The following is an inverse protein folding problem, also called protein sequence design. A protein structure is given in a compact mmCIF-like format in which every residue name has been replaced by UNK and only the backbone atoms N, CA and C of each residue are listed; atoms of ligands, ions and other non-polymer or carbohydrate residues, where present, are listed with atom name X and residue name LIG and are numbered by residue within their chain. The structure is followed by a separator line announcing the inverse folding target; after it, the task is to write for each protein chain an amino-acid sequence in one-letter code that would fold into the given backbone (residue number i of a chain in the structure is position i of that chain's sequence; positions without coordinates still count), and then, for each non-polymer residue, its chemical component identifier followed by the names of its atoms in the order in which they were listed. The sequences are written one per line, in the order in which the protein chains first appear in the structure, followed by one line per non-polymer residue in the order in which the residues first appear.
data_IF_709175518885
#
_entry.id   IF_709175518885
#
_cell.length_a   1.000
_cell.length_b   1.000
_cell.length_c   1.000
_cell.angle_alpha   90.00
_cell.angle_beta   90.00
_cell.angle_gamma   90.00
#
_symmetry.space_group_name_H-M   'P 1'
#
loop_
_entity.id
_entity.type
_entity.pdbx_description
1 polymer ?
2 polymer ?
3 non-polymer ?
4 water ?
#
# COMPACT_ATOMS: atom_id res chain seq x y z
N UNK A 1 -49.26 44.44 13.57
CA UNK A 1 -50.22 44.94 12.54
C UNK A 1 -49.84 44.39 11.17
N UNK A 2 -50.75 44.53 10.21
CA UNK A 2 -50.52 44.04 8.85
C UNK A 2 -49.31 44.69 8.19
N UNK A 3 -49.11 45.98 8.43
CA UNK A 3 -47.98 46.70 7.83
C UNK A 3 -46.66 46.10 8.27
N UNK A 4 -46.55 45.78 9.56
CA UNK A 4 -45.34 45.19 10.10
C UNK A 4 -45.13 43.80 9.52
N UNK A 5 -46.18 42.98 9.54
CA UNK A 5 -46.08 41.63 9.02
C UNK A 5 -45.67 41.62 7.54
N UNK A 6 -46.23 42.53 6.74
CA UNK A 6 -45.88 42.56 5.32
C UNK A 6 -44.44 42.98 5.07
N UNK A 7 -43.94 43.99 5.78
CA UNK A 7 -42.55 44.40 5.58
C UNK A 7 -41.65 43.21 5.95
N UNK A 8 -41.95 42.55 7.06
CA UNK A 8 -41.14 41.41 7.47
C UNK A 8 -41.20 40.30 6.44
N UNK A 9 -42.38 40.05 5.89
CA UNK A 9 -42.56 39.02 4.88
C UNK A 9 -41.74 39.31 3.63
N UNK A 10 -41.70 40.58 3.24
CA UNK A 10 -40.94 40.98 2.06
C UNK A 10 -39.45 40.85 2.33
N UNK A 11 -39.03 41.23 3.54
CA UNK A 11 -37.62 41.13 3.90
C UNK A 11 -37.23 39.66 3.89
N UNK A 12 -38.09 38.83 4.46
CA UNK A 12 -37.81 37.40 4.52
C UNK A 12 -37.77 36.75 3.14
N UNK A 13 -38.66 37.16 2.25
CA UNK A 13 -38.69 36.61 0.89
C UNK A 13 -37.38 36.95 0.18
N UNK A 14 -36.90 38.17 0.35
CA UNK A 14 -35.65 38.59 -0.28
C UNK A 14 -34.47 37.79 0.29
N UNK A 15 -34.49 37.56 1.60
CA UNK A 15 -33.43 36.80 2.26
C UNK A 15 -33.44 35.36 1.76
N UNK A 16 -34.63 34.80 1.59
CA UNK A 16 -34.77 33.43 1.12
C UNK A 16 -34.13 33.27 -0.26
N UNK A 17 -34.30 34.25 -1.13
CA UNK A 17 -33.71 34.17 -2.46
C UNK A 17 -32.19 34.21 -2.35
N UNK A 18 -31.67 34.98 -1.40
CA UNK A 18 -30.22 35.05 -1.22
C UNK A 18 -29.70 33.73 -0.65
N UNK A 19 -30.47 33.11 0.24
CA UNK A 19 -30.07 31.83 0.82
C UNK A 19 -30.05 30.77 -0.28
N UNK A 20 -31.05 30.79 -1.15
CA UNK A 20 -31.10 29.83 -2.24
C UNK A 20 -29.88 30.00 -3.14
N UNK A 21 -29.55 31.24 -3.50
CA UNK A 21 -28.39 31.49 -4.35
C UNK A 21 -27.10 31.08 -3.65
N UNK A 22 -27.03 31.32 -2.34
CA UNK A 22 -25.85 30.95 -1.58
C UNK A 22 -25.62 29.43 -1.61
N UNK A 23 -26.67 28.66 -1.33
CA UNK A 23 -26.56 27.20 -1.34
C UNK A 23 -26.20 26.70 -2.74
N UNK A 24 -26.75 27.33 -3.77
CA UNK A 24 -26.43 26.93 -5.13
C UNK A 24 -24.93 27.07 -5.37
N UNK A 25 -24.34 28.17 -4.90
CA UNK A 25 -22.91 28.40 -5.05
C UNK A 25 -22.11 27.41 -4.20
N UNK A 26 -22.61 27.12 -3.00
CA UNK A 26 -21.94 26.16 -2.12
C UNK A 26 -21.94 24.79 -2.80
N UNK A 27 -23.08 24.40 -3.38
CA UNK A 27 -23.18 23.12 -4.07
C UNK A 27 -22.20 23.07 -5.23
N UNK A 28 -22.05 24.20 -5.93
CA UNK A 28 -21.12 24.27 -7.05
C UNK A 28 -19.70 24.07 -6.53
N UNK A 29 -19.40 24.63 -5.36
CA UNK A 29 -18.08 24.49 -4.76
C UNK A 29 -17.82 23.02 -4.41
N UNK A 30 -18.82 22.35 -3.85
CA UNK A 30 -18.65 20.95 -3.48
C UNK A 30 -18.42 20.11 -4.74
N UNK A 31 -19.15 20.40 -5.81
CA UNK A 31 -18.98 19.66 -7.06
C UNK A 31 -17.55 19.84 -7.57
N UNK A 32 -16.99 21.04 -7.40
CA UNK A 32 -15.62 21.30 -7.82
C UNK A 32 -14.65 20.45 -7.00
N UNK A 33 -14.92 20.33 -5.70
CA UNK A 33 -14.06 19.53 -4.84
C UNK A 33 -14.17 18.07 -5.24
N UNK A 34 -15.37 17.62 -5.60
CA UNK A 34 -15.54 16.24 -6.04
C UNK A 34 -14.67 16.00 -7.28
N UNK A 35 -14.68 16.95 -8.22
CA UNK A 35 -13.87 16.80 -9.42
C UNK A 35 -12.38 16.76 -9.07
N UNK A 36 -11.97 17.59 -8.12
CA UNK A 36 -10.57 17.61 -7.69
C UNK A 36 -10.19 16.27 -7.08
N UNK A 37 -11.07 15.73 -6.25
CA UNK A 37 -10.83 14.46 -5.58
C UNK A 37 -10.69 13.33 -6.60
N UNK A 38 -11.54 13.35 -7.62
CA UNK A 38 -11.49 12.34 -8.66
C UNK A 38 -10.17 12.41 -9.41
N UNK A 39 -9.76 13.63 -9.75
CA UNK A 39 -8.50 13.83 -10.46
C UNK A 39 -7.33 13.32 -9.62
N UNK A 40 -7.38 13.59 -8.32
CA UNK A 40 -6.32 13.15 -7.42
C UNK A 40 -6.34 11.63 -7.29
N UNK A 41 -7.53 11.04 -7.23
CA UNK A 41 -7.62 9.60 -7.13
C UNK A 41 -7.03 8.95 -8.37
N UNK A 42 -7.28 9.56 -9.52
CA UNK A 42 -6.77 9.06 -10.79
C UNK A 42 -5.24 9.12 -10.77
N UNK A 43 -4.69 10.21 -10.25
CA UNK A 43 -3.24 10.37 -10.15
C UNK A 43 -2.65 9.29 -9.24
N UNK A 44 -3.33 9.03 -8.12
CA UNK A 44 -2.84 8.02 -7.18
C UNK A 44 -2.88 6.62 -7.80
N UNK A 45 -3.89 6.33 -8.61
CA UNK A 45 -3.92 5.02 -9.26
C UNK A 45 -2.72 4.95 -10.21
N UNK A 46 -2.45 6.05 -10.91
CA UNK A 46 -1.32 6.08 -11.84
C UNK A 46 -0.02 5.84 -11.10
N UNK A 47 0.08 6.36 -9.88
CA UNK A 47 1.29 6.14 -9.09
C UNK A 47 1.43 4.65 -8.75
N UNK A 48 0.34 4.05 -8.28
CA UNK A 48 0.33 2.62 -7.95
C UNK A 48 0.73 1.80 -9.18
N UNK A 49 0.09 2.10 -10.31
CA UNK A 49 0.37 1.38 -11.54
C UNK A 49 1.82 1.49 -12.00
N UNK A 50 2.41 2.67 -11.83
CA UNK A 50 3.80 2.88 -12.23
C UNK A 50 4.73 2.07 -11.34
N UNK A 51 4.45 2.08 -10.04
CA UNK A 51 5.28 1.33 -9.10
C UNK A 51 5.23 -0.16 -9.41
N UNK A 52 4.04 -0.69 -9.65
CA UNK A 52 3.91 -2.11 -9.92
C UNK A 52 4.33 -2.57 -11.30
N UNK A 53 4.10 -1.75 -12.32
CA UNK A 53 4.43 -2.15 -13.68
C UNK A 53 5.80 -1.76 -14.21
N UNK A 54 6.36 -0.67 -13.69
CA UNK A 54 7.66 -0.20 -14.15
C UNK A 54 8.75 -0.31 -13.10
N UNK A 55 8.52 0.29 -11.94
CA UNK A 55 9.51 0.28 -10.87
C UNK A 55 9.86 -1.11 -10.35
N UNK A 56 8.86 -1.86 -9.91
CA UNK A 56 9.11 -3.19 -9.37
C UNK A 56 9.86 -4.12 -10.33
N UNK A 57 9.37 -4.27 -11.58
CA UNK A 57 10.07 -5.16 -12.52
C UNK A 57 11.52 -4.72 -12.75
N UNK A 58 11.75 -3.41 -12.76
CA UNK A 58 13.10 -2.87 -12.98
C UNK A 58 14.03 -3.16 -11.81
N UNK A 59 13.50 -3.19 -10.59
CA UNK A 59 14.33 -3.47 -9.42
C UNK A 59 14.80 -4.92 -9.49
N UNK A 60 13.87 -5.83 -9.76
CA UNK A 60 14.21 -7.24 -9.86
C UNK A 60 15.25 -7.42 -10.96
N UNK A 61 15.03 -6.75 -12.09
CA UNK A 61 15.93 -6.82 -13.23
C UNK A 61 17.33 -6.32 -12.92
N UNK A 62 17.43 -5.35 -12.01
CA UNK A 62 18.72 -4.78 -11.65
C UNK A 62 19.64 -5.77 -10.94
N UNK A 63 19.10 -6.93 -10.58
CA UNK A 63 19.87 -7.97 -9.91
C UNK A 63 20.57 -8.91 -10.89
N UNK A 64 20.21 -8.83 -12.16
CA UNK A 64 20.78 -9.76 -13.14
C UNK A 64 21.59 -9.17 -14.28
N UNK B 1 22.82 -3.73 -23.07
CA UNK B 1 21.71 -2.78 -22.78
C UNK B 1 20.86 -3.26 -21.62
N UNK B 2 20.14 -2.32 -21.01
CA UNK B 2 19.22 -2.61 -19.92
C UNK B 2 17.99 -1.78 -20.25
N UNK B 3 16.85 -2.11 -19.66
CA UNK B 3 15.62 -1.39 -19.95
C UNK B 3 15.55 -0.03 -19.27
N UNK B 4 15.19 1.00 -20.02
CA UNK B 4 15.08 2.35 -19.47
C UNK B 4 13.80 2.45 -18.64
N UNK B 5 13.74 3.46 -17.77
CA UNK B 5 12.58 3.67 -16.91
C UNK B 5 11.84 4.97 -17.25
N UNK B 6 10.65 4.84 -17.81
CA UNK B 6 9.83 5.99 -18.20
C UNK B 6 9.43 6.83 -16.98
N UNK B 7 9.71 8.15 -17.01
CA UNK B 7 9.36 9.03 -15.88
C UNK B 7 7.85 9.13 -15.68
N UNK B 8 7.40 8.94 -14.44
CA UNK B 8 5.99 9.03 -14.12
C UNK B 8 5.54 10.48 -14.32
N UNK B 9 4.41 10.68 -14.98
CA UNK B 9 3.92 12.03 -15.21
C UNK B 9 2.44 12.16 -14.88
N UNK B 10 2.15 12.76 -13.73
CA UNK B 10 0.77 12.98 -13.30
C UNK B 10 0.56 14.48 -13.15
N UNK B 11 1.43 15.25 -13.80
CA UNK B 11 1.36 16.70 -13.73
C UNK B 11 0.02 17.27 -14.20
N UNK B 12 -0.57 16.66 -15.22
CA UNK B 12 -1.85 17.15 -15.72
C UNK B 12 -2.98 16.91 -14.73
N UNK B 13 -2.98 15.75 -14.08
CA UNK B 13 -4.00 15.45 -13.07
C UNK B 13 -3.85 16.45 -11.92
N UNK B 14 -2.61 16.69 -11.49
CA UNK B 14 -2.37 17.62 -10.39
C UNK B 14 -2.79 19.04 -10.75
N UNK B 15 -2.56 19.44 -12.00
CA UNK B 15 -2.95 20.78 -12.43
C UNK B 15 -4.47 20.89 -12.37
N UNK B 16 -5.15 19.84 -12.80
CA UNK B 16 -6.61 19.82 -12.78
C UNK B 16 -7.12 19.92 -11.34
N UNK B 17 -6.43 19.25 -10.41
CA UNK B 17 -6.83 19.31 -9.01
C UNK B 17 -6.77 20.75 -8.52
N UNK B 18 -5.65 21.42 -8.77
CA UNK B 18 -5.51 22.79 -8.31
C UNK B 18 -6.48 23.77 -8.95
N UNK B 19 -6.84 23.54 -10.21
CA UNK B 19 -7.79 24.43 -10.88
C UNK B 19 -9.18 24.23 -10.29
N UNK B 20 -9.53 22.98 -10.02
CA UNK B 20 -10.83 22.68 -9.44
C UNK B 20 -10.96 23.27 -8.04
N UNK B 21 -9.88 23.21 -7.26
CA UNK B 21 -9.91 23.76 -5.92
C UNK B 21 -10.03 25.28 -5.96
N UNK B 22 -9.41 25.89 -6.97
CA UNK B 22 -9.49 27.34 -7.12
C UNK B 22 -10.94 27.72 -7.44
N UNK B 23 -11.56 26.94 -8.31
CA UNK B 23 -12.95 27.17 -8.69
C UNK B 23 -13.85 27.01 -7.46
N UNK B 24 -13.53 26.03 -6.61
CA UNK B 24 -14.33 25.80 -5.42
C UNK B 24 -14.28 27.02 -4.50
N UNK B 25 -13.08 27.55 -4.28
CA UNK B 25 -12.92 28.72 -3.42
C UNK B 25 -13.64 29.94 -3.99
N UNK B 26 -13.64 30.08 -5.31
CA UNK B 26 -14.33 31.19 -5.95
C UNK B 26 -15.84 31.08 -5.68
N UNK B 27 -16.36 29.86 -5.81
CA UNK B 27 -17.78 29.61 -5.58
C UNK B 27 -18.15 29.87 -4.12
N UNK B 28 -17.26 29.51 -3.19
CA UNK B 28 -17.54 29.75 -1.78
C UNK B 28 -17.58 31.26 -1.52
N UNK B 29 -16.73 32.01 -2.21
CA UNK B 29 -16.70 33.45 -2.04
C UNK B 29 -18.02 34.04 -2.52
N UNK B 30 -18.54 33.51 -3.63
CA UNK B 30 -19.80 33.98 -4.17
C UNK B 30 -20.94 33.63 -3.22
N UNK B 31 -20.88 32.45 -2.61
CA UNK B 31 -21.91 32.03 -1.67
C UNK B 31 -21.93 33.00 -0.49
N UNK B 32 -20.75 33.33 0.03
CA UNK B 32 -20.65 34.24 1.16
C UNK B 32 -21.19 35.62 0.81
N UNK B 33 -21.05 36.02 -0.45
CA UNK B 33 -21.54 37.33 -0.88
C UNK B 33 -23.06 37.37 -0.76
N UNK B 34 -23.72 36.29 -1.17
CA UNK B 34 -25.18 36.23 -1.07
C UNK B 34 -25.61 36.23 0.39
N UNK B 35 -24.89 35.51 1.24
CA UNK B 35 -25.22 35.45 2.66
C UNK B 35 -25.10 36.83 3.31
N UNK B 36 -24.12 37.61 2.85
CA UNK B 36 -23.90 38.94 3.39
C UNK B 36 -24.99 39.91 3.01
N UNK B 37 -25.77 39.56 2.00
CA UNK B 37 -26.85 40.41 1.55
C UNK B 37 -28.03 40.26 2.51
N UNK B 38 -27.87 39.38 3.50
CA UNK B 38 -28.90 39.16 4.50
C UNK B 38 -28.44 39.82 5.80
N UNK C 1 53.88 -44.12 6.18
CA UNK C 1 53.95 -44.85 4.88
C UNK C 1 53.16 -44.06 3.84
N UNK C 2 53.51 -44.23 2.57
CA UNK C 2 52.83 -43.54 1.48
C UNK C 2 51.39 -44.03 1.31
N UNK C 3 51.14 -45.26 1.76
CA UNK C 3 49.81 -45.86 1.67
C UNK C 3 48.83 -45.26 2.67
N UNK C 4 49.22 -45.23 3.94
CA UNK C 4 48.37 -44.67 4.99
C UNK C 4 48.05 -43.21 4.67
N UNK C 5 49.05 -42.47 4.20
CA UNK C 5 48.86 -41.06 3.86
C UNK C 5 47.83 -40.90 2.75
N UNK C 6 47.96 -41.69 1.69
CA UNK C 6 47.03 -41.62 0.57
C UNK C 6 45.62 -42.00 1.02
N UNK C 7 45.53 -43.05 1.83
CA UNK C 7 44.25 -43.51 2.34
C UNK C 7 43.59 -42.40 3.16
N UNK C 8 44.35 -41.82 4.09
CA UNK C 8 43.82 -40.75 4.92
C UNK C 8 43.40 -39.57 4.04
N UNK C 9 44.20 -39.30 3.02
CA UNK C 9 43.90 -38.21 2.09
C UNK C 9 42.58 -38.42 1.38
N UNK C 10 42.34 -39.64 0.93
CA UNK C 10 41.10 -39.94 0.24
C UNK C 10 39.91 -39.94 1.19
N UNK C 11 40.11 -40.40 2.42
CA UNK C 11 39.02 -40.42 3.38
C UNK C 11 38.63 -38.99 3.73
N UNK C 12 39.60 -38.09 3.78
CA UNK C 12 39.26 -36.72 4.10
C UNK C 12 38.49 -36.08 2.94
N UNK C 13 38.80 -36.48 1.71
CA UNK C 13 38.08 -35.97 0.55
C UNK C 13 36.62 -36.42 0.65
N UNK C 14 36.40 -37.64 1.14
CA UNK C 14 35.03 -38.13 1.29
C UNK C 14 34.29 -37.30 2.35
N UNK C 15 34.99 -36.96 3.43
CA UNK C 15 34.38 -36.16 4.49
C UNK C 15 34.05 -34.76 3.96
N UNK C 16 34.95 -34.22 3.14
CA UNK C 16 34.76 -32.91 2.56
C UNK C 16 33.49 -32.87 1.71
N UNK C 17 33.20 -33.95 0.99
CA UNK C 17 31.99 -34.01 0.17
C UNK C 17 30.77 -33.95 1.08
N UNK C 18 30.83 -34.65 2.22
CA UNK C 18 29.71 -34.62 3.15
C UNK C 18 29.55 -33.24 3.79
N UNK C 19 30.67 -32.57 4.07
CA UNK C 19 30.61 -31.23 4.65
C UNK C 19 29.96 -30.28 3.65
N UNK C 20 30.34 -30.40 2.38
CA UNK C 20 29.76 -29.55 1.34
C UNK C 20 28.26 -29.77 1.23
N UNK C 21 27.85 -31.04 1.22
CA UNK C 21 26.43 -31.35 1.12
C UNK C 21 25.67 -30.81 2.33
N UNK C 22 26.29 -30.89 3.51
CA UNK C 22 25.64 -30.40 4.72
C UNK C 22 25.41 -28.89 4.63
N UNK C 23 26.44 -28.14 4.23
CA UNK C 23 26.29 -26.70 4.13
C UNK C 23 25.26 -26.31 3.07
N UNK C 24 25.20 -27.07 1.98
CA UNK C 24 24.21 -26.76 0.95
C UNK C 24 22.81 -26.86 1.55
N UNK C 25 22.58 -27.89 2.37
CA UNK C 25 21.27 -28.07 3.00
C UNK C 25 21.00 -27.00 4.06
N UNK C 26 22.04 -26.62 4.81
CA UNK C 26 21.89 -25.58 5.82
C UNK C 26 21.50 -24.28 5.11
N UNK C 27 22.14 -24.00 3.97
CA UNK C 27 21.83 -22.78 3.24
C UNK C 27 20.38 -22.79 2.76
N UNK C 28 19.91 -23.95 2.31
CA UNK C 28 18.53 -24.08 1.85
C UNK C 28 17.60 -23.79 3.02
N UNK C 29 17.97 -24.23 4.22
CA UNK C 29 17.16 -23.98 5.40
C UNK C 29 17.08 -22.49 5.71
N UNK C 30 18.21 -21.79 5.61
CA UNK C 30 18.21 -20.36 5.88
C UNK C 30 17.33 -19.63 4.86
N UNK C 31 17.40 -20.05 3.60
CA UNK C 31 16.59 -19.44 2.55
C UNK C 31 15.10 -19.65 2.89
N UNK C 32 14.76 -20.81 3.45
CA UNK C 32 13.38 -21.09 3.85
C UNK C 32 12.95 -20.12 4.95
N UNK C 33 13.81 -19.91 5.93
CA UNK C 33 13.49 -18.99 7.01
C UNK C 33 13.33 -17.57 6.46
N UNK C 34 14.13 -17.21 5.47
CA UNK C 34 13.99 -15.88 4.87
C UNK C 34 12.59 -15.75 4.28
N UNK C 35 12.15 -16.79 3.56
CA UNK C 35 10.82 -16.77 2.96
C UNK C 35 9.73 -16.68 4.04
N UNK C 36 9.93 -17.41 5.14
CA UNK C 36 8.97 -17.38 6.24
C UNK C 36 8.89 -15.97 6.83
N UNK C 37 10.04 -15.35 7.02
CA UNK C 37 10.11 -14.00 7.57
C UNK C 37 9.40 -13.01 6.66
N UNK C 38 9.62 -13.14 5.36
CA UNK C 38 8.98 -12.26 4.40
C UNK C 38 7.46 -12.41 4.47
N UNK C 39 6.98 -13.65 4.55
CA UNK C 39 5.54 -13.90 4.62
C UNK C 39 4.95 -13.31 5.90
N UNK C 40 5.70 -13.40 7.00
CA UNK C 40 5.23 -12.85 8.26
C UNK C 40 5.19 -11.31 8.15
N UNK C 41 6.17 -10.73 7.47
CA UNK C 41 6.20 -9.29 7.28
C UNK C 41 4.99 -8.84 6.48
N UNK C 42 4.61 -9.64 5.49
CA UNK C 42 3.44 -9.33 4.67
C UNK C 42 2.18 -9.35 5.55
N UNK C 43 2.12 -10.30 6.48
CA UNK C 43 0.98 -10.39 7.38
C UNK C 43 0.92 -9.14 8.27
N UNK C 44 2.07 -8.72 8.78
CA UNK C 44 2.11 -7.54 9.63
C UNK C 44 1.70 -6.29 8.85
N UNK C 45 2.12 -6.19 7.59
CA UNK C 45 1.73 -5.04 6.77
C UNK C 45 0.20 -5.07 6.62
N UNK C 46 -0.36 -6.26 6.41
CA UNK C 46 -1.80 -6.40 6.26
C UNK C 46 -2.54 -6.01 7.54
N UNK C 47 -1.94 -6.28 8.69
CA UNK C 47 -2.55 -5.90 9.96
C UNK C 47 -2.59 -4.38 10.03
N UNK C 48 -1.48 -3.73 9.68
CA UNK C 48 -1.45 -2.27 9.70
C UNK C 48 -2.53 -1.71 8.77
N UNK C 49 -2.61 -2.23 7.55
CA UNK C 49 -3.59 -1.74 6.60
C UNK C 49 -5.02 -1.96 7.06
N UNK C 50 -5.27 -3.08 7.73
CA UNK C 50 -6.61 -3.36 8.23
C UNK C 50 -6.97 -2.35 9.31
N UNK C 51 -6.04 -2.09 10.21
CA UNK C 51 -6.31 -1.13 11.27
C UNK C 51 -6.58 0.27 10.69
N UNK C 52 -5.72 0.71 9.77
CA UNK C 52 -5.89 2.04 9.19
C UNK C 52 -7.04 2.21 8.22
N UNK C 53 -7.32 1.18 7.43
CA UNK C 53 -8.37 1.25 6.41
C UNK C 53 -9.74 0.72 6.79
N UNK C 54 -9.80 -0.15 7.79
CA UNK C 54 -11.08 -0.74 8.17
C UNK C 54 -11.50 -0.40 9.59
N UNK C 55 -10.64 -0.69 10.55
CA UNK C 55 -10.95 -0.43 11.95
C UNK C 55 -11.12 1.04 12.27
N UNK C 56 -10.12 1.84 11.93
CA UNK C 56 -10.16 3.27 12.22
C UNK C 56 -11.40 3.98 11.69
N UNK C 57 -11.70 3.84 10.38
CA UNK C 57 -12.88 4.49 9.80
C UNK C 57 -14.18 4.06 10.49
N UNK C 58 -14.22 2.82 10.95
CA UNK C 58 -15.41 2.31 11.62
C UNK C 58 -15.62 3.03 12.95
N UNK C 59 -14.52 3.38 13.61
CA UNK C 59 -14.58 4.06 14.89
C UNK C 59 -14.98 5.52 14.71
N UNK C 60 -14.29 6.21 13.81
CA UNK C 60 -14.60 7.62 13.57
C UNK C 60 -15.98 7.73 12.93
N UNK C 61 -16.64 6.58 12.82
CA UNK C 61 -17.99 6.49 12.29
C UNK C 61 -18.80 5.88 13.43
N UNK C 62 -18.17 5.81 14.59
CA UNK C 62 -18.78 5.24 15.79
C UNK C 62 -19.29 6.33 16.72
N UNK D 4 -21.03 -2.60 10.32
CA UNK D 4 -20.50 -3.92 9.95
C UNK D 4 -19.03 -3.75 9.54
N UNK D 5 -18.13 -4.48 10.20
CA UNK D 5 -16.69 -4.41 9.92
C UNK D 5 -16.14 -5.74 9.41
N UNK D 6 -15.61 -5.76 8.19
CA UNK D 6 -15.07 -6.99 7.63
C UNK D 6 -13.89 -7.51 8.45
N UNK D 7 -13.95 -8.79 8.86
CA UNK D 7 -12.89 -9.40 9.66
C UNK D 7 -11.53 -9.49 8.97
N UNK D 8 -10.49 -9.41 9.77
CA UNK D 8 -9.12 -9.51 9.29
C UNK D 8 -8.77 -10.99 9.16
N UNK D 9 -8.10 -11.37 8.08
CA UNK D 9 -7.71 -12.77 7.93
C UNK D 9 -6.39 -12.84 7.18
N UNK D 10 -5.32 -13.11 7.92
CA UNK D 10 -4.00 -13.23 7.33
C UNK D 10 -3.53 -14.68 7.39
N UNK D 11 -4.49 -15.60 7.44
CA UNK D 11 -4.18 -17.02 7.50
C UNK D 11 -3.36 -17.51 6.30
N UNK D 12 -3.58 -16.93 5.12
CA UNK D 12 -2.82 -17.32 3.93
C UNK D 12 -1.33 -17.07 4.15
N UNK D 13 -1.02 -15.92 4.75
CA UNK D 13 0.37 -15.58 5.00
C UNK D 13 0.97 -16.50 6.04
N UNK D 14 0.22 -16.80 7.09
CA UNK D 14 0.73 -17.66 8.13
C UNK D 14 0.92 -19.09 7.62
N UNK D 15 0.08 -19.51 6.67
CA UNK D 15 0.20 -20.84 6.10
C UNK D 15 1.56 -20.91 5.40
N UNK D 16 1.94 -19.84 4.71
CA UNK D 16 3.23 -19.79 4.02
C UNK D 16 4.37 -19.79 5.02
N UNK D 17 4.18 -19.09 6.14
CA UNK D 17 5.20 -19.06 7.18
C UNK D 17 5.46 -20.47 7.69
N UNK D 18 4.40 -21.18 8.06
CA UNK D 18 4.56 -22.51 8.60
C UNK D 18 5.10 -23.53 7.60
N UNK D 19 4.71 -23.40 6.34
CA UNK D 19 5.21 -24.29 5.31
C UNK D 19 6.73 -24.09 5.20
N UNK D 20 7.15 -22.82 5.16
CA UNK D 20 8.57 -22.52 5.04
C UNK D 20 9.39 -22.95 6.24
N UNK D 21 8.84 -22.78 7.44
CA UNK D 21 9.56 -23.17 8.64
C UNK D 21 9.73 -24.69 8.69
N UNK D 22 8.70 -25.43 8.29
CA UNK D 22 8.82 -26.87 8.29
C UNK D 22 9.84 -27.30 7.25
N UNK D 23 9.87 -26.60 6.12
CA UNK D 23 10.83 -26.93 5.07
C UNK D 23 12.24 -26.66 5.60
N UNK D 24 12.40 -25.59 6.38
CA UNK D 24 13.70 -25.27 6.95
C UNK D 24 14.17 -26.39 7.87
N UNK D 25 13.28 -26.86 8.73
CA UNK D 25 13.65 -27.92 9.66
C UNK D 25 14.04 -29.21 8.96
N UNK D 26 13.35 -29.56 7.88
CA UNK D 26 13.71 -30.80 7.21
C UNK D 26 15.06 -30.63 6.52
N UNK D 27 15.36 -29.43 6.03
CA UNK D 27 16.66 -29.20 5.42
C UNK D 27 17.76 -29.31 6.48
N UNK D 28 17.48 -28.82 7.69
CA UNK D 28 18.46 -28.92 8.76
C UNK D 28 18.68 -30.39 9.14
N UNK D 29 17.60 -31.18 9.08
CA UNK D 29 17.70 -32.59 9.39
C UNK D 29 18.59 -33.26 8.36
N UNK D 30 18.44 -32.86 7.10
CA UNK D 30 19.27 -33.41 6.04
C UNK D 30 20.74 -33.05 6.30
N UNK D 31 20.98 -31.78 6.65
CA UNK D 31 22.33 -31.32 6.93
C UNK D 31 22.97 -32.13 8.06
N UNK D 32 22.26 -32.26 9.17
CA UNK D 32 22.78 -33.01 10.31
C UNK D 32 23.11 -34.45 9.93
N UNK D 33 22.34 -35.03 9.01
CA UNK D 33 22.57 -36.41 8.59
C UNK D 33 23.84 -36.55 7.74
N UNK D 34 24.15 -35.54 6.94
CA UNK D 34 25.37 -35.58 6.14
C UNK D 34 26.56 -35.48 7.11
N UNK D 35 26.40 -34.70 8.18
CA UNK D 35 27.47 -34.54 9.16
C UNK D 35 27.72 -35.82 9.94
N UNK D 36 26.66 -36.56 10.22
CA UNK D 36 26.78 -37.80 10.97
C UNK D 36 27.49 -38.87 10.13
N UNK D 37 27.70 -38.59 8.85
CA UNK D 37 28.39 -39.54 7.97
C UNK D 37 29.90 -39.34 8.07
N UNK D 38 30.30 -38.33 8.83
CA UNK D 38 31.71 -38.02 9.02
C UNK D 38 32.21 -38.66 10.31
X LIG E 1 -10.15 15.45 -1.56
X LIG F 1 -42.45 35.63 6.36
X LIG G 1 11.63 -14.49 11.36
X LIG H 1 43.84 -34.67 3.45
#
# INVERSE_FOLDING_TARGET
TAAVALVKANENAAAILNLKNAIQKTNAAVADVVQATQSLGTAVQAVQDHINSVVSPAITAANY
QILSIDPLDISQNLAAVNKSLSDALQHLAQSDTYLSAI
TAAVALVKANENAAAILNLKNAIQKTNAAVADVVQATQSLGTAVQAVQDHINSVVSPAITAANY
QILSIDPLDISQNLAAVNKSLSDALQHLAQSDTYLSAI
CL CL
CL CL
CL CL
CL CL
#
